data_IF_875238030841
#
_entry.id   IF_875238030841
#
_cell.length_a   1.000
_cell.length_b   1.000
_cell.length_c   1.000
_cell.angle_alpha   90.00
_cell.angle_beta   90.00
_cell.angle_gamma   90.00
#
_symmetry.space_group_name_H-M   'P 1'
#
loop_
_entity.id
_entity.type
_entity.pdbx_description
1 polymer ?
#
# COMPACT_ATOMS: atom_id res chain seq x y z
N UNK A 1 27.10 -3.76 2.23
CA UNK A 1 26.00 -3.45 0.89
C UNK A 1 25.40 -2.28 1.64
N UNK A 2 24.93 -1.74 0.97
CA UNK A 2 23.37 -0.65 1.41
C UNK A 2 22.12 -1.50 1.38
N UNK A 3 20.96 -1.15 2.12
CA UNK A 3 19.94 -1.70 2.14
C UNK A 3 19.25 -1.97 0.68
N UNK A 4 19.10 -0.86 -0.17
CA UNK A 4 19.35 -1.12 -1.86
C UNK A 4 19.99 -1.75 -2.78
N UNK A 5 21.12 -2.30 -2.21
CA UNK A 5 22.01 -3.15 -2.67
C UNK A 5 21.80 -4.65 -2.21
N UNK A 6 21.32 -5.01 -1.15
CA UNK A 6 21.02 -5.81 -0.48
C UNK A 6 19.82 -6.56 -0.90
N UNK A 7 18.92 -5.51 -1.37
CA UNK A 7 17.59 -6.40 -2.47
C UNK A 7 18.25 -6.38 -3.47
N UNK A 8 18.40 -5.20 -4.26
CA UNK A 8 18.84 -5.72 -5.33
C UNK A 8 19.80 -7.52 -5.89
N UNK A 9 20.66 -7.99 -4.21
CA UNK A 9 21.78 -8.96 -4.79
C UNK A 9 20.55 -10.01 -4.11
N UNK A 10 19.35 -9.85 -3.18
CA UNK A 10 18.50 -11.18 -3.29
C UNK A 10 17.43 -11.33 -4.57
N UNK A 11 16.99 -10.15 -5.50
CA UNK A 11 16.09 -10.10 -6.37
C UNK A 11 16.88 -10.68 -7.74
N UNK A 12 18.62 -10.70 -8.21
CA UNK A 12 19.07 -11.65 -8.82
C UNK A 12 18.65 -12.89 -9.13
N UNK A 13 18.68 -12.88 -10.54
CA UNK A 13 17.62 -14.25 -11.09
C UNK A 13 18.76 -15.87 -10.31
N UNK A 14 20.15 -15.40 -10.01
CA UNK A 14 21.24 -16.32 -10.29
C UNK A 14 21.59 -16.42 -9.09
N UNK A 15 20.34 -15.41 -8.10
CA UNK A 15 21.23 -15.01 -6.58
C UNK A 15 21.19 -16.35 -5.43
N UNK A 16 22.80 -16.55 -5.05
CA UNK A 16 23.29 -17.43 -4.18
C UNK A 16 23.14 -16.38 -2.88
N UNK A 17 22.52 -15.62 -3.15
CA UNK A 17 22.29 -14.48 -1.66
C UNK A 17 20.76 -15.24 -1.45
N UNK A 18 21.09 -15.68 0.08
CA UNK A 18 19.86 -16.19 1.09
C UNK A 18 19.56 -14.68 2.36
N UNK A 19 18.25 -14.62 2.28
CA UNK A 19 17.92 -13.92 3.76
C UNK A 19 17.85 -14.82 4.93
N UNK A 20 18.67 -14.76 5.78
CA UNK A 20 18.20 -14.86 7.13
C UNK A 20 18.03 -14.36 8.10
N UNK A 21 17.02 -14.69 9.28
CA UNK A 21 16.28 -13.72 10.34
C UNK A 21 16.27 -14.50 11.64
N UNK A 22 16.26 -14.00 12.45
CA UNK A 22 16.33 -14.78 13.88
C UNK A 22 15.61 -13.61 14.59
N UNK A 23 14.80 -13.92 15.75
CA UNK A 23 14.18 -13.19 16.60
C UNK A 23 15.52 -12.77 17.89
N UNK A 24 15.70 -11.50 17.86
CA UNK A 24 17.19 -10.53 18.55
C UNK A 24 16.52 -10.41 20.08
N UNK A 25 17.04 -9.91 21.24
CA UNK A 25 17.15 -9.40 22.36
C UNK A 25 17.23 -10.24 23.43
N UNK A 26 17.11 -11.81 23.44
CA UNK A 26 17.08 -12.34 24.47
C UNK A 26 18.57 -12.40 24.86
N UNK A 27 18.79 -12.98 26.15
CA UNK A 27 20.30 -13.16 26.92
C UNK A 27 21.15 -14.32 26.08
N UNK A 28 21.33 -14.32 24.45
CA UNK A 28 21.46 -15.33 23.80
C UNK A 28 22.87 -15.93 24.34
N UNK A 29 22.62 -17.25 24.59
CA UNK A 29 23.59 -17.96 24.94
C UNK A 29 25.14 -17.80 24.42
N UNK A 30 25.76 -17.75 24.62
CA UNK A 30 27.40 -17.14 24.01
C UNK A 30 27.18 -18.31 22.26
N UNK A 31 27.23 -19.70 22.88
CA UNK A 31 27.31 -20.95 21.56
C UNK A 31 25.83 -20.30 20.66
N UNK A 32 24.73 -19.60 20.82
CA UNK A 32 24.02 -19.31 19.67
C UNK A 32 24.54 -18.00 18.92
N UNK A 33 25.59 -17.77 19.12
CA UNK A 33 26.69 -16.70 18.35
C UNK A 33 26.96 -17.09 17.15
N UNK A 34 26.52 -18.65 16.76
CA UNK A 34 27.59 -19.05 15.84
C UNK A 34 26.70 -18.74 14.47
N UNK A 35 27.17 -17.80 13.68
CA UNK A 35 26.28 -17.68 12.56
C UNK A 35 26.42 -19.21 11.75
N UNK A 36 24.89 -19.36 11.17
CA UNK A 36 24.61 -20.35 10.75
C UNK A 36 25.37 -20.78 9.27
N UNK A 37 26.16 -20.13 8.92
CA UNK A 37 27.62 -20.06 7.51
C UNK A 37 29.14 -20.48 8.48
N UNK A 38 29.34 -21.16 8.63
CA UNK A 38 30.94 -21.31 8.57
C UNK A 38 31.49 -21.58 7.02
N UNK A 39 30.49 -21.45 5.89
CA UNK A 39 30.44 -21.46 4.54
C UNK A 39 29.80 -20.40 3.40
N UNK A 40 29.70 -19.07 3.79
CA UNK A 40 29.29 -17.53 2.66
C UNK A 40 29.69 -16.38 3.54
N UNK A 41 29.20 -15.62 2.98
CA UNK A 41 30.06 -14.46 2.73
C UNK A 41 29.09 -13.29 2.86
N UNK A 42 28.71 -12.91 4.02
CA UNK A 42 28.40 -11.68 4.80
C UNK A 42 28.31 -10.04 3.99
N UNK A 43 26.91 -9.99 3.23
CA UNK A 43 27.20 -8.51 2.33
C UNK A 43 26.52 -7.34 3.19
N UNK A 44 25.09 -8.01 4.14
CA UNK A 44 23.96 -7.21 4.54
C UNK A 44 23.90 -7.34 5.88
N UNK A 45 24.31 -6.80 6.85
CA UNK A 45 23.41 -7.21 8.58
C UNK A 45 22.70 -5.36 8.84
N UNK A 46 21.63 -6.64 9.89
CA UNK A 46 20.72 -5.13 10.04
C UNK A 46 19.96 -5.71 11.49
N UNK A 47 19.70 -5.31 12.46
CA UNK A 47 18.82 -5.27 13.19
C UNK A 47 17.45 -3.95 13.75
N UNK A 48 16.54 -5.10 13.03
CA UNK A 48 15.64 -3.91 12.92
C UNK A 48 13.99 -4.32 13.95
N UNK A 49 14.01 -3.26 14.31
CA UNK A 49 12.96 -3.15 15.67
C UNK A 49 11.01 -3.19 15.08
N UNK A 50 10.62 -4.35 14.86
CA UNK A 50 9.35 -4.50 15.28
C UNK A 50 8.14 -3.92 16.08
N UNK A 51 7.35 -3.49 15.57
CA UNK A 51 6.53 -3.21 16.76
C UNK A 51 4.95 -4.46 16.60
N UNK A 52 4.26 -4.61 18.10
CA UNK A 52 3.72 -5.81 18.12
C UNK A 52 2.68 -5.37 16.73
N UNK A 53 2.24 -4.70 16.36
CA UNK A 53 1.65 -4.00 14.48
C UNK A 53 2.16 -4.75 13.69
N UNK A 54 3.36 -4.40 13.14
CA UNK A 54 4.51 -4.39 12.13
C UNK A 54 4.58 -6.02 11.91
N UNK A 55 4.40 -6.92 13.17
CA UNK A 55 4.97 -8.29 13.34
C UNK A 55 3.48 -8.75 12.95
N UNK A 56 2.31 -8.60 13.30
CA UNK A 56 1.28 -9.22 13.39
C UNK A 56 0.74 -9.04 11.51
N UNK A 57 1.00 -7.93 10.97
CA UNK A 57 0.90 -7.67 9.83
C UNK A 57 1.57 -7.99 9.05
N UNK A 58 3.57 -8.21 8.97
CA UNK A 58 4.26 -9.04 8.72
C UNK A 58 3.67 -10.46 8.20
N UNK A 59 3.73 -11.26 9.51
CA UNK A 59 2.61 -12.63 9.76
C UNK A 59 1.80 -12.89 8.57
N UNK A 60 0.78 -11.80 8.69
CA UNK A 60 -0.40 -12.03 8.08
C UNK A 60 -0.37 -11.47 6.35
N UNK A 61 0.47 -11.33 6.11
CA UNK A 61 0.66 -10.81 4.45
C UNK A 61 2.21 -11.74 4.20
N UNK A 62 2.73 -12.69 4.83
CA UNK A 62 3.90 -13.57 4.47
C UNK A 62 3.48 -15.07 4.99
N UNK A 63 2.77 -15.13 5.37
CA UNK A 63 2.04 -16.33 6.12
C UNK A 63 3.49 -17.06 7.61
N UNK A 64 4.47 -16.41 7.09
CA UNK A 64 5.68 -16.68 8.61
C UNK A 64 5.29 -15.99 10.04
N UNK A 65 5.28 -17.42 10.86
CA UNK A 65 4.86 -17.28 12.05
C UNK A 65 6.44 -17.07 12.86
N UNK A 66 6.69 -16.16 13.45
CA UNK A 66 7.55 -15.35 14.43
C UNK A 66 7.58 -16.36 15.92
N UNK A 67 8.22 -16.52 16.30
CA UNK A 67 8.40 -17.42 17.54
C UNK A 67 8.88 -15.90 18.76
N UNK A 68 7.79 -15.92 19.43
CA UNK A 68 8.16 -15.27 21.43
C UNK A 68 7.63 -14.33 21.11
N UNK A 69 8.20 -13.02 21.65
CA UNK A 69 7.53 -11.85 21.55
C UNK A 69 9.03 -10.68 21.62
N UNK A 70 9.91 -11.39 20.72
CA UNK A 70 11.11 -10.58 20.22
C UNK A 70 10.96 -9.21 19.68
N UNK A 71 10.90 -7.76 20.02
CA UNK A 71 10.78 -6.70 19.39
C UNK A 71 12.11 -6.25 18.33
N UNK A 72 13.26 -7.48 18.32
CA UNK A 72 13.94 -7.22 17.57
C UNK A 72 14.18 -8.30 16.78
N UNK A 73 14.20 -7.73 15.51
CA UNK A 73 14.76 -8.72 14.18
C UNK A 73 16.08 -8.61 13.92
N UNK A 74 17.31 -9.75 14.06
CA UNK A 74 18.23 -9.83 13.15
C UNK A 74 18.37 -10.39 12.07
N UNK A 75 18.54 -9.38 10.84
CA UNK A 75 18.56 -9.92 9.63
C UNK A 75 20.01 -9.71 9.23
N UNK A 76 20.28 -11.05 7.96
CA UNK A 76 21.74 -11.23 7.25
C UNK A 76 21.22 -11.61 5.88
N UNK A 77 21.99 -10.91 4.83
CA UNK A 77 21.76 -11.27 3.29
C UNK A 77 23.74 -11.62 3.12
N UNK A 78 23.49 -13.13 2.87
CA UNK A 78 25.02 -13.39 2.54
C UNK A 78 24.65 -14.30 1.69
N UNK A 79 25.78 -14.78 0.85
CA UNK A 79 26.31 -15.48 -0.20
C UNK A 79 26.58 -16.87 0.14
N UNK A 80 25.60 -17.91 0.00
CA UNK A 80 26.33 -19.26 0.42
C UNK A 80 27.35 -19.89 -0.36
N UNK A 81 28.17 -20.63 -0.16
CA UNK A 81 29.68 -21.02 -1.10
C UNK A 81 29.60 -22.35 -1.51
N UNK A 82 28.34 -23.24 -1.22
CA UNK A 82 28.13 -24.43 -1.84
C UNK A 82 26.56 -24.71 -1.80
N UNK A 83 26.19 -25.40 -3.42
CA UNK A 83 24.92 -25.68 -3.75
C UNK A 83 24.22 -27.01 -3.36
N UNK A 84 24.80 -26.82 -1.73
CA UNK A 84 24.31 -28.89 -0.89
C UNK A 84 22.96 -28.70 -0.95
N UNK A 85 21.84 -28.57 -1.45
CA UNK A 85 20.43 -28.87 -0.86
C UNK A 85 19.96 -27.18 -1.05
N UNK A 86 19.10 -26.88 -1.78
CA UNK A 86 18.22 -26.01 -1.81
C UNK A 86 16.82 -25.93 -1.63
N UNK A 87 16.64 -26.27 0.12
CA UNK A 87 15.26 -25.97 0.51
C UNK A 87 15.03 -24.34 -0.06
N UNK A 88 13.89 -24.29 0.23
CA UNK A 88 13.45 -22.75 -0.02
C UNK A 88 13.45 -21.98 1.15
N UNK A 89 13.20 -22.62 2.47
CA UNK A 89 12.95 -22.20 3.81
C UNK A 89 13.88 -23.39 4.30
N UNK A 90 14.81 -22.79 5.42
CA UNK A 90 15.46 -23.85 6.09
C UNK A 90 15.28 -23.25 7.59
N UNK A 91 15.40 -24.03 8.44
CA UNK A 91 15.47 -23.39 10.33
C UNK A 91 16.80 -24.26 10.75
N UNK A 92 17.95 -23.25 10.54
CA UNK A 92 19.33 -23.45 11.69
C UNK A 92 19.29 -23.22 13.03
N UNK A 93 19.20 -23.52 14.08
CA UNK A 93 18.50 -23.30 15.14
C UNK A 93 17.51 -22.16 15.11
N UNK A 94 17.94 -21.15 16.01
CA UNK A 94 17.29 -20.12 16.04
C UNK A 94 16.68 -19.28 14.47
N UNK A 95 17.77 -19.43 13.49
CA UNK A 95 17.67 -18.69 12.36
C UNK A 95 16.43 -19.29 11.11
N UNK A 96 15.99 -18.54 10.92
CA UNK A 96 15.02 -18.65 9.81
C UNK A 96 15.61 -18.15 8.62
N UNK A 97 15.81 -19.54 7.76
CA UNK A 97 16.71 -18.56 5.76
C UNK A 97 15.67 -18.94 5.19
N UNK A 98 15.53 -17.99 4.23
CA UNK A 98 14.65 -17.93 3.56
C UNK A 98 15.95 -17.59 1.66
N UNK A 99 15.18 -18.36 0.63
CA UNK A 99 15.82 -18.48 -0.46
C UNK A 99 14.71 -17.97 -1.51
N UNK A 100 15.03 -17.62 -2.69
CA UNK A 100 14.63 -16.92 -4.23
C UNK A 100 13.40 -16.06 -3.55
N UNK A 101 12.28 -16.25 -4.13
CA UNK A 101 11.17 -15.20 -4.02
C UNK A 101 10.94 -14.94 -2.88
N UNK A 102 10.59 -16.11 -1.88
CA UNK A 102 10.01 -15.35 -0.25
C UNK A 102 11.19 -14.65 0.17
N UNK A 103 12.17 -14.91 0.02
CA UNK A 103 13.36 -13.98 0.36
C UNK A 103 14.06 -12.36 0.12
N UNK A 104 13.12 -12.74 -1.59
CA UNK A 104 13.03 -11.09 -2.29
C UNK A 104 11.52 -10.17 -1.50
N UNK A 105 10.56 -11.22 -1.30
CA UNK A 105 9.78 -11.19 -0.87
C UNK A 105 9.14 -10.39 0.70
N UNK A 106 10.05 -11.33 1.23
CA UNK A 106 10.38 -10.81 3.09
C UNK A 106 11.45 -9.93 2.83
N UNK A 107 12.37 -9.56 2.06
CA UNK A 107 13.83 -8.35 2.00
C UNK A 107 12.76 -6.97 1.66
N UNK A 108 12.16 -7.20 0.11
CA UNK A 108 10.99 -5.73 0.42
C UNK A 108 10.08 -5.45 1.72
N UNK A 109 9.27 -6.31 2.58
CA UNK A 109 8.65 -5.59 3.47
C UNK A 109 9.93 -4.95 5.08
N UNK A 110 10.79 -5.77 4.61
CA UNK A 110 11.80 -5.38 5.67
C UNK A 110 12.79 -4.28 5.94
N UNK A 111 13.47 -4.39 4.22
CA UNK A 111 14.54 -3.07 3.85
C UNK A 111 13.58 -1.64 2.86
N UNK A 112 12.51 -2.35 2.38
CA UNK A 112 12.05 -0.74 1.64
C UNK A 112 11.55 0.14 2.66
N UNK A 113 11.85 1.41 2.24
CA UNK A 113 11.28 2.35 3.80
C UNK A 113 9.30 2.31 3.53
N UNK A 114 9.21 2.37 2.29
CA UNK A 114 7.84 2.78 2.25
C UNK A 114 7.11 1.54 2.94
N UNK A 115 7.78 0.01 2.64
CA UNK A 115 6.79 -1.39 2.68
C UNK A 115 6.82 -1.25 4.33
N UNK A 116 7.81 -1.14 5.11
CA UNK A 116 8.20 -0.58 6.24
C UNK A 116 7.62 -0.16 7.09
N UNK A 117 6.95 1.07 6.45
CA UNK A 117 6.10 2.47 7.23
C UNK A 117 4.56 1.49 6.86
N UNK A 118 4.47 0.81 6.04
CA UNK A 118 2.78 0.47 5.77
C UNK A 118 3.02 -0.83 6.89
N UNK A 119 4.04 -1.58 7.20
CA UNK A 119 3.78 -2.98 8.05
C UNK A 119 3.32 -2.08 9.60
N UNK A 120 4.02 -0.88 9.85
CA UNK A 120 4.26 -0.65 11.18
C UNK A 120 2.94 0.06 11.43
N UNK A 121 2.41 0.85 10.51
CA UNK A 121 1.31 1.55 10.92
C UNK A 121 -0.14 1.11 10.09
N UNK A 122 -0.34 0.35 9.27
CA UNK A 122 -1.29 -0.25 8.51
C UNK A 122 -1.78 -1.13 9.42
N UNK A 123 -3.36 -0.72 9.21
CA UNK A 123 -4.89 -1.73 10.24
C UNK A 123 -5.44 -2.89 9.36
N UNK A 124 -4.72 -3.83 8.48
CA UNK A 124 -5.13 -4.65 7.69
C UNK A 124 -6.52 -5.39 8.23
N UNK A 125 -7.80 -5.23 8.11
CA UNK A 125 -8.95 -5.77 8.28
C UNK A 125 -9.70 -4.55 8.83
N UNK A 126 -9.28 -3.69 9.23
CA UNK A 126 -10.12 -2.50 9.62
C UNK A 126 -11.70 -2.14 9.21
N UNK A 127 -11.60 -2.17 7.61
CA UNK A 127 -12.94 -2.42 7.58
C UNK A 127 -13.03 -3.86 6.57
N UNK A 128 -14.20 -4.64 6.64
CA UNK A 128 -14.29 -6.04 6.26
C UNK A 128 -14.40 -5.97 4.80
N UNK A 129 -14.85 -4.63 4.12
CA UNK A 129 -14.98 -4.76 2.77
C UNK A 129 -13.75 -4.47 1.97
N UNK A 130 -12.66 -4.59 2.69
CA UNK A 130 -11.45 -4.08 2.00
C UNK A 130 -10.80 -5.37 1.12
N UNK A 131 -10.97 -6.51 1.58
CA UNK A 131 -10.68 -7.09 0.89
C UNK A 131 -10.81 -7.86 -0.45
N UNK A 132 -12.64 -7.69 -0.14
CA UNK A 132 -13.50 -7.54 -1.34
C UNK A 132 -12.97 -6.37 -2.54
N UNK A 133 -12.77 -5.38 -2.34
CA UNK A 133 -11.80 -4.30 -2.99
C UNK A 133 -11.04 -4.69 -3.44
N UNK A 134 -10.01 -4.70 -2.78
CA UNK A 134 -8.36 -5.61 -3.25
C UNK A 134 -8.66 -6.52 -4.67
N UNK A 135 -9.56 -7.54 -4.36
CA UNK A 135 -9.96 -8.79 -5.08
C UNK A 135 -10.89 -8.39 -6.63
N UNK A 136 -11.28 -7.02 -6.21
CA UNK A 136 -12.31 -6.75 -7.29
C UNK A 136 -11.44 -6.06 -8.04
N UNK A 137 -10.45 -5.27 -7.51
CA UNK A 137 -9.80 -4.29 -8.16
C UNK A 137 -8.92 -5.42 -9.26
N UNK A 138 -8.27 -6.57 -8.57
CA UNK A 138 -7.67 -7.95 -9.57
C UNK A 138 -8.25 -7.79 -10.55
N UNK A 139 -9.36 -8.33 -10.27
CA UNK A 139 -9.63 -9.44 -11.35
C UNK A 139 -9.94 -7.51 -12.64
N UNK A 140 -10.15 -6.71 -12.32
CA UNK A 140 -10.45 -5.38 -13.16
C UNK A 140 -9.08 -5.45 -14.07
N UNK A 141 -7.61 -5.66 -13.15
CA UNK A 141 -6.39 -5.32 -13.83
C UNK A 141 -6.51 -6.71 -15.15
N UNK A 142 -6.73 -8.17 -14.33
CA UNK A 142 -6.92 -9.37 -15.32
C UNK A 142 -7.64 -8.75 -16.53
N UNK A 143 -9.18 -8.19 -16.40
CA UNK A 143 -9.84 -8.07 -17.81
C UNK A 143 -9.43 -6.78 -18.12
N UNK A 144 -8.73 -6.34 -17.96
CA UNK A 144 -8.23 -5.13 -18.76
C UNK A 144 -6.71 -5.42 -19.41
N UNK A 145 -6.23 -6.55 -19.11
CA UNK A 145 -4.46 -7.16 -19.44
C UNK A 145 -3.78 -6.53 -18.81
N UNK A 146 -3.77 -5.59 -17.94
CA UNK A 146 -2.64 -4.61 -17.37
C UNK A 146 -1.58 -5.62 -16.64
N UNK A 147 -0.11 -5.37 -17.21
CA UNK A 147 0.82 -5.52 -16.13
C UNK A 147 0.70 -5.27 -14.97
N UNK A 148 0.84 -5.89 -13.92
CA UNK A 148 1.68 -5.18 -12.50
C UNK A 148 2.43 -4.38 -12.48
N UNK A 149 3.29 -4.42 -13.33
CA UNK A 149 4.27 -2.76 -13.24
C UNK A 149 4.02 -1.82 -14.03
N UNK A 150 3.05 -1.88 -14.74
CA UNK A 150 2.36 -0.79 -15.19
C UNK A 150 1.20 0.14 -14.42
N UNK A 151 0.32 -0.51 -13.08
CA UNK A 151 -0.37 0.07 -12.69
C UNK A 151 0.29 0.59 -11.40
N UNK A 152 -0.73 1.66 -11.30
CA UNK A 152 -0.15 2.31 -9.53
C UNK A 152 -1.61 2.41 -8.96
N UNK A 153 -1.65 1.59 -7.51
CA UNK A 153 -3.28 2.18 -6.50
C UNK A 153 -3.06 3.29 -6.19
N UNK A 154 -3.88 4.17 -6.31
CA UNK A 154 -3.65 5.62 -5.77
C UNK A 154 -4.23 5.42 -4.16
N UNK A 155 -3.81 6.91 -3.45
CA UNK A 155 -4.66 7.11 -2.48
C UNK A 155 -5.99 6.85 -1.62
N UNK A 156 -6.57 6.96 -2.02
CA UNK A 156 -8.02 6.09 -1.05
C UNK A 156 -8.13 5.09 -0.60
N UNK A 157 -7.66 4.02 -1.78
CA UNK A 157 -7.89 2.64 -0.62
C UNK A 157 -6.39 2.44 -0.25
N UNK A 158 -5.64 2.94 -0.32
CA UNK A 158 -4.32 2.59 0.22
C UNK A 158 -4.59 3.02 1.66
N UNK A 159 -5.19 4.36 1.99
CA UNK A 159 -5.49 4.75 3.21
C UNK A 159 -7.00 4.46 3.75
N UNK A 160 -7.26 3.43 2.85
CA UNK A 160 -8.43 2.48 3.95
C UNK A 160 -7.37 1.45 4.41
N UNK A 161 -6.44 0.47 3.53
CA UNK A 161 -4.99 -0.23 4.20
C UNK A 161 -4.70 0.66 5.53
N UNK A 162 -4.56 1.45 5.45
CA UNK A 162 -3.88 2.41 6.66
C UNK A 162 -5.06 2.46 8.10
N UNK A 163 -6.18 1.76 7.32
CA UNK A 163 -7.36 1.88 8.44
C UNK A 163 -7.89 3.68 8.78
N UNK A 164 -7.51 4.46 8.32
CA UNK A 164 -8.25 5.69 8.48
C UNK A 164 -9.54 6.05 8.22
N UNK A 165 -9.57 5.45 6.77
CA UNK A 165 -11.25 6.39 6.79
C UNK A 165 -11.47 4.88 5.50
N UNK A 166 -12.96 4.75 4.61
CA UNK A 166 -13.18 3.95 3.56
C UNK A 166 -12.98 4.60 2.73
N UNK A 167 -12.57 4.27 1.65
CA UNK A 167 -12.64 4.42 0.16
C UNK A 167 -14.13 4.53 -0.26
N UNK A 168 -14.31 5.44 -0.97
CA UNK A 168 -15.56 5.58 -2.06
C UNK A 168 -15.69 4.96 -3.78
N UNK A 169 -13.96 5.21 -3.92
CA UNK A 169 -14.06 4.31 -5.15
C UNK A 169 -12.67 3.89 -5.21
N UNK A 170 -12.05 2.93 -6.18
CA UNK A 170 -10.42 2.80 -6.10
C UNK A 170 -10.44 3.63 -7.16
N UNK A 171 -9.32 4.27 -6.90
CA UNK A 171 -8.29 4.83 -7.65
C UNK A 171 -7.49 4.75 -8.44
N UNK A 172 -6.94 4.73 -9.60
CA UNK A 172 -5.38 4.20 -10.40
C UNK A 172 -4.95 5.09 -11.21
N UNK A 173 -3.35 5.03 -11.60
CA UNK A 173 -2.60 5.33 -12.41
C UNK A 173 -2.40 4.00 -13.37
N UNK A 174 -2.18 4.50 -14.51
CA UNK A 174 -1.65 3.36 -15.74
C UNK A 174 -1.10 3.98 -16.59
N UNK A 175 0.22 3.29 -17.03
CA UNK A 175 0.55 3.41 -18.24
C UNK A 175 0.33 3.33 -19.63
N UNK A 176 -0.63 2.31 -19.70
CA UNK A 176 -1.61 1.74 -20.66
C UNK A 176 -3.06 2.17 -20.15
N UNK A 177 -3.42 2.20 -21.52
CA UNK A 177 -5.19 2.66 -21.78
C UNK A 177 -6.12 1.44 -21.41
N UNK A 178 -7.24 1.99 -20.22
CA UNK A 178 -8.10 0.72 -20.20
C UNK A 178 -8.97 0.47 -20.78
N UNK A 179 -9.37 -1.17 -21.25
CA UNK A 179 -10.38 -1.35 -22.76
C UNK A 179 -11.82 -1.28 -22.06
N UNK A 180 -12.08 -1.96 -20.74
CA UNK A 180 -13.23 -1.90 -20.11
C UNK A 180 -13.31 -1.08 -18.50
N UNK A 181 -14.16 0.18 -18.92
CA UNK A 181 -14.45 0.77 -17.64
C UNK A 181 -15.52 -0.50 -16.86
N UNK A 182 -14.97 -0.38 -15.17
CA UNK A 182 -15.53 -0.99 -14.58
C UNK A 182 -16.52 0.54 -13.20
N UNK A 183 -17.76 0.15 -12.51
CA UNK A 183 -18.59 0.62 -11.67
C UNK A 183 -17.13 0.97 -10.20
N UNK A 184 -17.22 1.81 -10.03
CA UNK A 184 -16.00 2.68 -8.65
C UNK A 184 -14.89 2.08 -8.89
N UNK A 185 -14.33 2.10 -9.53
CA UNK A 185 -12.95 1.56 -10.40
C UNK A 185 -12.83 3.24 -11.16
N UNK A 186 -12.20 3.70 -11.02
CA UNK A 186 -11.48 4.91 -11.46
C UNK A 186 -9.92 5.34 -12.06
N UNK A 187 -9.62 5.78 -13.22
CA UNK A 187 -8.94 6.20 -13.96
C UNK A 187 -8.26 7.40 -13.23
N UNK A 188 -6.88 8.04 -12.44
CA UNK A 188 -6.87 9.19 -11.99
C UNK A 188 -6.25 10.24 -12.49
N UNK A 189 -6.04 9.90 -14.03
CA UNK A 189 -4.97 11.04 -14.85
C UNK A 189 -5.12 12.57 -14.60
N UNK A 190 -6.23 13.23 -14.36
CA UNK A 190 -6.40 14.42 -13.94
C UNK A 190 -5.93 15.24 -13.37
N UNK A 191 -5.20 14.63 -12.01
CA UNK A 191 -4.65 15.30 -10.75
C UNK A 191 -3.11 14.63 -10.63
N UNK A 192 -2.79 13.88 -12.05
CA UNK A 192 -1.13 13.57 -12.08
C UNK A 192 -0.09 14.52 -11.43
N UNK A 193 -0.45 16.04 -12.00
CA UNK A 193 0.37 16.80 -12.05
C UNK A 193 0.90 17.25 -10.17
N UNK A 194 -0.10 16.90 -9.59
CA UNK A 194 0.12 16.80 -8.00
C UNK A 194 0.89 16.06 -7.48
N UNK A 195 1.75 14.93 -8.24
CA UNK A 195 2.09 14.01 -7.90
C UNK A 195 3.78 14.39 -7.67
N UNK A 196 4.47 15.25 -8.59
CA UNK A 196 5.37 16.18 -8.68
C UNK A 196 6.32 15.28 -9.12
N UNK A 197 5.78 13.96 -9.86
CA UNK A 197 6.86 12.91 -10.25
C UNK A 197 5.69 12.24 -11.32
N UNK A 198 6.68 11.72 -12.77
CA UNK A 198 5.90 11.17 -13.40
C UNK A 198 5.38 9.23 -13.01
N UNK A 199 4.69 8.77 -13.51
CA UNK A 199 4.22 7.58 -13.20
C UNK A 199 4.97 6.43 -13.40
N UNK A 200 6.09 6.48 -14.46
CA UNK A 200 6.78 5.81 -14.63
C UNK A 200 8.19 5.78 -13.72
N UNK A 201 8.35 7.44 -13.26
CA UNK A 201 9.21 7.07 -12.10
C UNK A 201 8.91 6.40 -10.74
N UNK A 202 7.58 6.93 -10.35
CA UNK A 202 6.78 6.72 -9.73
C UNK A 202 6.51 4.53 -9.10
N UNK A 203 6.62 4.43 -10.56
CA UNK A 203 6.49 2.91 -10.77
C UNK A 203 7.94 2.24 -10.70
N UNK A 204 8.91 2.82 -11.17
CA UNK A 204 10.28 2.17 -11.26
C UNK A 204 11.55 2.22 -9.72
N UNK A 205 10.88 3.43 -9.31
CA UNK A 205 11.64 3.99 -7.66
C UNK A 205 10.19 3.53 -6.64
N UNK A 206 10.80 2.44 -5.65
CA UNK A 206 10.41 2.08 -4.01
C UNK A 206 10.13 2.91 -3.26
N UNK A 207 10.86 4.32 -3.59
CA UNK A 207 10.49 5.42 -2.25
C UNK A 207 8.40 6.24 -2.70
N UNK A 208 7.86 5.86 -4.05
CA UNK A 208 6.62 6.15 -4.04
C UNK A 208 5.56 5.10 -3.76
N UNK A 209 6.11 3.87 -4.05
CA UNK A 209 5.43 2.96 -3.88
C UNK A 209 6.33 1.35 -3.09
N UNK A 210 4.63 1.25 -2.48
CA UNK A 210 4.99 -0.37 -1.61
C UNK A 210 4.58 -1.60 -2.69
N UNK A 211 4.98 -2.83 -2.75
CA UNK A 211 4.05 -4.04 -3.05
C UNK A 211 3.06 -4.53 -2.23
N UNK A 212 1.73 -4.78 -2.21
CA UNK A 212 0.85 -5.76 -1.43
C UNK A 212 0.40 -7.20 -2.58
N UNK A 213 1.62 -8.10 -2.46
CA UNK A 213 1.32 -9.20 -3.12
C UNK A 213 1.93 -8.32 -5.13
N UNK A 214 0.55 -8.81 -5.88
CA UNK A 214 1.09 -8.06 -7.06
C UNK A 214 0.60 -6.51 -6.94
N UNK A 215 -0.14 -6.28 -6.11
CA UNK A 215 -0.61 -5.14 -6.46
C UNK A 215 0.28 -3.76 -6.07
N UNK A 216 0.82 -2.78 -6.64
CA UNK A 216 1.75 -1.64 -6.62
C UNK A 216 0.72 -0.48 -5.94
N UNK A 217 1.28 -0.41 -4.82
CA UNK A 217 0.31 1.18 -3.78
C UNK A 217 1.08 2.29 -3.43
N UNK A 218 1.09 3.24 -3.90
CA UNK A 218 1.41 4.89 -3.65
C UNK A 218 1.39 5.03 -1.95
N UNK A 219 3.26 5.19 -2.08
CA UNK A 219 3.16 5.09 -0.75
C UNK A 219 2.72 6.28 0.28
N UNK A 220 3.04 6.05 1.82
CA UNK A 220 2.37 6.85 2.33
C UNK A 220 2.67 8.29 2.28
N UNK A 221 3.94 8.86 1.85
CA UNK A 221 4.99 10.13 2.19
C UNK A 221 4.52 10.48 0.97
N UNK A 222 4.06 9.61 -0.49
CA UNK A 222 3.89 9.98 -1.82
C UNK A 222 2.36 10.73 -2.04
N UNK A 223 1.09 9.87 -1.09
CA UNK A 223 -0.35 10.43 -0.69
C UNK A 223 0.19 11.69 -0.20
N UNK A 224 0.77 11.39 1.25
CA UNK A 224 0.71 12.92 1.74
C UNK A 224 1.42 14.43 0.85
N UNK A 225 2.63 13.75 0.06
CA UNK A 225 3.26 15.15 -0.79
C UNK A 225 2.11 15.51 -1.84
N UNK A 226 1.14 14.46 -2.63
CA UNK A 226 0.08 14.68 -3.46
C UNK A 226 -1.36 15.27 -2.86
N UNK A 227 -1.23 14.75 -1.78
CA UNK A 227 -2.90 15.39 -0.74
C UNK A 227 -2.41 17.11 -0.56
N UNK A 228 -1.24 17.59 -0.46
CA UNK A 228 -0.65 18.97 0.30
C UNK A 228 -0.90 19.55 -0.79
N UNK A 229 -0.26 19.27 -1.86
CA UNK A 229 -0.20 19.61 -3.74
C UNK A 229 -1.34 20.14 -4.23
N UNK A 230 -2.66 19.44 -4.01
CA UNK A 230 -3.95 19.34 -4.38
C UNK A 230 -4.66 20.30 -3.18
N UNK A 231 -4.44 20.47 -2.23
CA UNK A 231 -5.29 21.13 -1.05
C UNK A 231 -6.31 21.37 -0.69
N UNK A 232 -7.39 20.16 -1.23
CA UNK A 232 -8.89 20.29 -0.96
C UNK A 232 -9.55 20.12 0.62
N UNK A 233 -10.39 20.27 1.02
CA UNK A 233 -10.80 20.11 2.21
C UNK A 233 -11.00 18.66 2.73
N UNK A 234 -11.19 17.52 1.97
CA UNK A 234 -10.71 16.11 2.82
C UNK A 234 -9.68 15.68 2.47
N UNK A 235 -8.67 16.38 1.41
CA UNK A 235 -7.18 16.55 1.69
C UNK A 235 -6.37 17.01 2.82
N UNK A 236 -7.20 17.91 3.25
CA UNK A 236 -6.64 18.34 4.92
C UNK A 236 -7.02 17.33 5.75
N UNK A 237 -8.00 17.06 5.89
CA UNK A 237 -8.67 15.57 6.68
C UNK A 237 -7.68 14.76 6.73
N UNK A 238 -7.19 14.10 6.02
CA UNK A 238 -6.64 13.07 5.41
C UNK A 238 -5.20 13.07 5.71
N UNK A 239 -4.79 14.36 5.35
CA UNK A 239 -3.25 14.80 6.34
C UNK A 239 -3.29 14.75 7.66
N UNK A 240 -4.22 15.55 8.12
CA UNK A 240 -4.61 15.62 9.63
C UNK A 240 -4.46 14.00 10.25
N UNK A 241 -4.96 13.47 9.35
CA UNK A 241 -5.98 11.71 9.90
C UNK A 241 -4.21 11.04 10.04
N UNK A 242 -3.39 11.59 8.73
CA UNK A 242 -2.22 10.83 8.64
C UNK A 242 -1.30 11.11 9.88
N UNK A 243 -1.02 12.12 9.56
CA UNK A 243 -0.28 12.42 10.72
C UNK A 243 -0.20 12.54 12.34
N UNK A 244 -1.66 12.44 12.70
CA UNK A 244 -2.43 11.80 13.94
C UNK A 244 -1.82 9.95 14.10
N UNK A 245 -1.85 9.82 12.45
CA UNK A 245 -1.30 8.17 12.88
C UNK A 245 0.33 7.97 13.15
N UNK A 246 0.67 8.70 12.72
CA UNK A 246 2.30 8.77 12.83
C UNK A 246 2.93 8.94 14.21
N UNK A 247 1.72 10.15 15.00
CA UNK A 247 2.43 10.55 16.07
C UNK A 247 1.03 9.79 17.03
N UNK A 248 1.01 9.29 17.16
CA UNK A 248 -0.09 8.10 17.84
C UNK A 248 -1.24 9.12 18.44
N UNK A 249 -1.34 10.19 18.09
CA UNK A 249 -2.66 11.05 18.70
C UNK A 249 -4.15 10.76 18.41
N UNK A 250 -4.31 9.99 19.18
CA UNK A 250 -5.92 9.52 19.01
C UNK A 250 -6.89 10.62 18.95
N UNK A 251 -7.07 11.32 20.13
CA UNK A 251 -7.71 12.69 19.64
C UNK A 251 -8.16 13.20 18.37
N UNK A 252 -6.46 14.03 17.76
CA UNK A 252 -6.34 14.53 16.84
C UNK A 252 -7.02 13.40 15.60
N UNK A 253 -7.04 12.01 15.46
CA UNK A 253 -7.26 11.18 14.40
C UNK A 253 -8.99 11.34 14.57
N UNK A 254 -9.46 11.11 15.59
CA UNK A 254 -10.74 11.24 15.87
C UNK A 254 -11.84 12.33 15.34
N UNK A 255 -10.92 13.76 15.55
CA UNK A 255 -11.45 15.07 15.30
C UNK A 255 -11.16 15.18 13.89
N UNK A 256 -10.17 14.61 13.05
CA UNK A 256 -9.89 14.63 11.38
C UNK A 256 -11.38 13.88 10.52
N UNK A 257 -11.13 12.69 11.74
CA UNK A 257 -12.31 11.79 11.03
C UNK A 257 -13.38 12.22 11.20
N UNK A 258 -14.01 12.48 11.85
CA UNK A 258 -15.05 13.74 12.24
C UNK A 258 -15.70 14.38 11.40
N UNK A 259 -14.70 15.08 10.74
CA UNK A 259 -14.71 16.09 10.12
C UNK A 259 -14.85 15.59 8.60
N UNK A 260 -14.11 14.66 8.53
CA UNK A 260 -14.61 13.76 7.32
C UNK A 260 -15.83 13.05 7.06
N UNK A 261 -16.64 12.83 7.67
CA UNK A 261 -17.84 12.18 7.61
C UNK A 261 -18.92 13.32 8.17
N UNK A 262 -18.64 13.53 8.60
CA UNK A 262 -19.21 15.07 8.21
C UNK A 262 -19.58 15.80 7.26
N UNK A 263 -18.42 16.33 5.96
CA UNK A 263 -18.13 16.75 5.21
C UNK A 263 -18.93 15.52 3.53
N UNK A 264 -18.38 14.27 4.30
CA UNK A 264 -19.10 13.25 3.28
C UNK A 264 -20.75 12.85 3.81
N UNK A 265 -21.28 13.13 4.55
CA UNK A 265 -23.30 13.47 4.78
C UNK A 265 -23.09 14.80 4.02
N UNK A 266 -22.35 16.14 4.39
CA UNK A 266 -23.09 17.16 3.80
C UNK A 266 -23.28 16.45 2.00
N UNK A 267 -22.00 16.12 1.35
CA UNK A 267 -22.02 16.10 -0.05
C UNK A 267 -23.18 14.92 -0.30
N UNK A 268 -23.14 14.07 0.24
CA UNK A 268 -24.35 13.21 0.18
C UNK A 268 -25.70 13.56 0.12
N UNK A 269 -26.33 14.68 1.18
CA UNK A 269 -27.43 15.02 1.42
C UNK A 269 -27.30 16.21 0.16
N UNK A 270 -26.09 16.84 -0.55
CA UNK A 270 -26.43 17.74 -1.29
C UNK A 270 -26.40 16.97 -2.55
N UNK A 271 -26.38 15.75 -2.87
CA UNK A 271 -26.52 15.15 -4.15
C UNK A 271 -28.11 14.62 -4.29
N UNK A 272 -28.42 14.15 -2.86
CA UNK A 272 -29.76 13.52 -3.04
C UNK A 272 -30.93 14.88 -3.14
N UNK A 273 -30.65 16.17 -2.32
CA UNK A 273 -31.24 17.42 -2.61
C UNK A 273 -31.33 17.57 -4.19
N UNK A 274 -30.45 17.86 -4.83
CA UNK A 274 -30.07 17.86 -6.10
C UNK A 274 -31.39 17.23 -6.83
N UNK A 275 -30.98 15.35 -6.35
CA UNK A 275 -31.72 14.35 -7.22
C UNK A 275 -33.35 14.94 -7.15
N UNK A 276 -33.47 15.34 -5.58
CA UNK A 276 -35.17 15.94 -5.44
C UNK A 276 -35.52 16.95 -6.20
N UNK A 277 -34.25 18.23 -6.79
CA UNK A 277 -34.95 19.26 -7.29
C UNK A 277 -34.75 19.21 -9.01
N UNK A 278 -34.00 18.55 -9.19
CA UNK A 278 -33.73 18.15 -10.82
C UNK A 278 -35.02 17.50 -11.69
N UNK A 279 -35.66 17.29 -11.22
CA UNK A 279 -37.00 16.33 -11.90
C UNK A 279 -38.02 17.66 -12.29
N UNK A 280 -38.03 18.67 -11.23
CA UNK A 280 -39.09 19.67 -11.69
C UNK A 280 -38.44 20.46 -13.09
N UNK A 281 -36.95 21.02 -12.97
CA UNK A 281 -36.32 21.71 -13.98
C UNK A 281 -36.82 20.96 -15.18
N UNK A 282 -36.24 19.71 -15.48
CA UNK A 282 -36.81 19.18 -16.62
C UNK A 282 -38.16 19.25 -17.68
N UNK A 283 -39.12 18.74 -16.88
CA UNK A 283 -40.36 18.72 -17.49
C UNK A 283 -41.09 20.05 -17.57
N UNK A 284 -41.05 21.21 -16.65
CA UNK A 284 -41.33 22.72 -16.77
C UNK A 284 -40.68 23.45 -18.34
N UNK A 285 -39.27 23.29 -18.37
CA UNK A 285 -38.60 23.70 -18.99
C UNK A 285 -39.13 23.32 -20.80
N UNK A 286 -38.91 21.88 -20.47
CA UNK A 286 -39.66 21.09 -21.89
C UNK A 286 -41.24 22.14 -22.19
N UNK A 287 -42.08 21.79 -21.24
CA UNK A 287 -43.14 22.43 -21.76
C UNK A 287 -43.33 23.97 -21.95
N UNK A 288 -42.85 24.51 -21.08
CA UNK A 288 -42.20 25.40 -21.42
C UNK A 288 -41.60 26.08 -23.20
N UNK A 289 -40.88 25.17 -23.45
CA UNK A 289 -40.15 25.47 -24.53
C UNK A 289 -41.21 25.26 -26.50
N UNK A 290 -42.06 23.82 -25.94
CA UNK A 290 -43.22 23.80 -26.50
C UNK A 290 -44.15 24.75 -26.57
N UNK A 291 -44.29 24.97 -25.12
CA UNK A 291 -45.66 26.66 -25.20
C UNK A 291 -44.96 27.79 -26.11
N UNK A 292 -43.86 27.93 -25.96
CA UNK A 292 -42.97 29.11 -26.76
C UNK A 292 -42.89 28.87 -27.71
N UNK A 293 -42.38 27.76 -28.73
CA UNK A 293 -42.23 27.57 -29.95
C UNK A 293 -43.78 27.39 -30.46
N UNK A 294 -45.53 27.11 -29.63
CA UNK A 294 -45.81 27.62 -30.43
C UNK A 294 -46.81 28.67 -30.44
N UNK A 295 -46.23 30.27 -29.87
CA UNK A 295 -46.68 31.23 -30.14
C UNK A 295 -46.03 31.96 -31.06
N UNK A 296 -45.00 31.18 -31.89
CA UNK A 296 -44.20 31.97 -33.43
C UNK A 296 -44.30 31.58 -34.29
N UNK A 297 -45.78 30.63 -34.61
CA UNK A 297 -45.71 29.66 -35.53
C UNK A 297 -47.45 30.48 -35.76
N UNK A 298 -47.97 31.22 -35.53
CA UNK A 298 -49.03 32.46 -35.75
C UNK A 298 -48.61 33.86 -35.86
#
# INVERSE_FOLDING_TARGET
MTRSSALQALASADSAWRLAMRPGGGRIRARSRALPFATGEVGYRESIRLTPRARVNLERLTGVIFPGQASVLELLVYRQWSSAGSQAVDKRGEWLILAGEEAVGMGRWLLEDSAAHFLRFARLGRFAVTSARLSYFRSFMANNHFRPDEVLLEASLVLELYGLRKAENIDYLALTTQLTPRPRIKRNDRHREHHGATLREMLDDSRYHFRLGELRCVSFSQIASFKRSRGTFGDRQDLGMMRALETGSRLAWLWHRSLYELDLGYRCFLRWLHRLVRPWVGEQAVAFYHRWRRRRSH
#
